data_IF_612330849686
#
_entry.id   IF_612330849686
#
_cell.length_a   1.000
_cell.length_b   1.000
_cell.length_c   1.000
_cell.angle_alpha   90.00
_cell.angle_beta   90.00
_cell.angle_gamma   90.00
#
_symmetry.space_group_name_H-M   'P 1'
#
loop_
_entity.id
_entity.type
_entity.pdbx_description
1 polymer ?
#
# COMPACT_ATOMS: atom_id res chain seq x y z
N UNK A 1 10.74 23.78 -1.56
CA UNK A 1 9.76 23.37 -0.55
C UNK A 1 8.31 22.40 -0.45
N UNK A 2 8.69 21.73 -1.27
CA UNK A 2 7.00 20.99 -1.34
C UNK A 2 7.62 19.31 -2.04
N UNK A 3 8.19 18.69 -0.18
CA UNK A 3 8.17 17.24 -1.18
C UNK A 3 6.76 16.68 -1.50
N UNK A 4 6.32 16.41 -2.25
CA UNK A 4 5.06 15.29 -2.63
C UNK A 4 4.47 14.36 -1.43
N UNK A 5 4.16 14.30 -0.13
CA UNK A 5 3.54 13.64 0.54
C UNK A 5 1.96 13.89 0.52
N UNK A 6 1.54 12.79 0.70
CA UNK A 6 0.30 12.87 0.77
C UNK A 6 -0.82 12.19 2.00
N UNK A 7 -1.55 12.75 2.46
CA UNK A 7 -2.22 12.37 3.88
C UNK A 7 -2.94 11.42 3.48
N UNK A 8 -3.29 10.41 3.90
CA UNK A 8 -4.20 8.79 3.55
C UNK A 8 -4.54 8.25 5.46
N UNK A 9 -5.73 8.38 5.63
CA UNK A 9 -6.53 7.77 6.25
C UNK A 9 -5.62 5.89 6.38
N UNK A 10 -5.33 5.23 7.33
CA UNK A 10 -5.17 3.78 7.70
C UNK A 10 -6.24 3.12 8.01
N UNK A 11 -7.24 3.74 8.80
CA UNK A 11 -8.04 3.54 9.88
C UNK A 11 -9.04 3.76 10.39
N UNK A 12 -10.09 3.65 10.29
CA UNK A 12 -11.87 4.14 11.04
C UNK A 12 -12.03 3.46 11.77
N UNK A 13 -12.29 3.78 13.33
CA UNK A 13 -12.73 2.61 14.10
C UNK A 13 -13.69 3.83 15.13
N UNK A 14 -14.97 3.11 15.78
CA UNK A 14 -15.30 3.89 16.77
C UNK A 14 -14.44 3.44 18.28
N UNK A 15 -14.34 4.31 18.80
CA UNK A 15 -14.01 4.43 20.10
C UNK A 15 -14.87 5.49 21.10
N UNK A 16 -15.59 4.66 21.85
CA UNK A 16 -16.88 4.66 22.62
C UNK A 16 -18.10 4.95 21.48
N UNK A 17 -18.24 6.42 21.41
CA UNK A 17 -19.20 7.16 21.19
C UNK A 17 -18.78 8.06 19.98
N UNK A 18 -17.20 8.47 19.69
CA UNK A 18 -16.53 9.01 18.99
C UNK A 18 -16.08 8.02 17.87
N UNK A 19 -16.22 8.43 16.13
CA UNK A 19 -15.32 7.74 15.41
C UNK A 19 -13.72 8.20 15.17
N UNK A 20 -12.85 7.61 15.61
CA UNK A 20 -11.13 8.08 15.16
C UNK A 20 -10.98 7.67 14.07
N UNK A 21 -9.56 8.37 12.98
CA UNK A 21 -9.09 7.91 12.34
C UNK A 21 -7.80 7.85 12.63
N UNK A 22 -6.90 6.89 11.98
CA UNK A 22 -5.54 7.24 12.28
C UNK A 22 -5.14 7.44 10.84
N UNK A 23 -3.99 8.21 10.77
CA UNK A 23 -3.70 9.15 9.41
C UNK A 23 -2.41 8.68 9.64
N UNK A 24 -1.73 8.34 8.46
CA UNK A 24 -0.49 8.13 7.95
C UNK A 24 0.15 9.41 6.99
N UNK A 25 1.09 9.75 6.98
CA UNK A 25 1.97 10.37 5.41
C UNK A 25 3.08 9.71 4.96
N UNK A 26 2.16 9.52 3.31
CA UNK A 26 2.13 8.55 2.76
C UNK A 26 3.39 9.15 1.97
N UNK A 27 4.20 8.60 1.45
CA UNK A 27 5.26 9.08 0.00
C UNK A 27 4.96 8.12 -1.10
N UNK A 28 4.24 8.60 -2.17
CA UNK A 28 4.52 7.79 -3.43
C UNK A 28 5.59 7.18 -3.77
N UNK A 29 5.52 5.50 -4.18
CA UNK A 29 6.81 4.58 -4.33
C UNK A 29 7.55 5.43 -5.32
N UNK A 30 9.06 5.21 -5.84
CA UNK A 30 9.26 5.90 -7.09
C UNK A 30 9.28 5.10 -8.16
N UNK A 31 9.16 5.28 -9.14
CA UNK A 31 9.09 4.65 -10.25
C UNK A 31 9.86 3.90 -10.90
N UNK A 32 10.85 3.66 -10.35
CA UNK A 32 12.41 2.41 -9.77
C UNK A 32 11.89 1.66 -9.04
N UNK A 33 11.51 1.83 -8.22
CA UNK A 33 10.63 0.72 -7.10
C UNK A 33 9.91 -0.05 -7.63
N UNK A 34 8.62 0.50 -8.62
CA UNK A 34 7.56 -0.05 -8.93
C UNK A 34 7.77 -0.88 -9.94
N UNK A 35 9.38 -1.01 -10.74
CA UNK A 35 9.28 -2.21 -11.58
C UNK A 35 9.54 -3.13 -11.34
N UNK A 36 10.36 -3.10 -10.19
CA UNK A 36 10.88 -4.23 -9.73
C UNK A 36 9.88 -4.85 -8.63
N UNK A 37 8.41 -4.08 -7.88
CA UNK A 37 7.51 -4.81 -7.00
C UNK A 37 6.85 -5.70 -8.18
N UNK A 38 6.45 -4.55 -9.22
CA UNK A 38 5.84 -5.44 -10.27
C UNK A 38 6.19 -6.60 -11.27
N UNK A 39 7.30 -7.18 -11.66
CA UNK A 39 8.10 -8.35 -11.67
C UNK A 39 7.67 -9.26 -10.72
N UNK A 40 8.11 -9.32 -9.47
CA UNK A 40 7.93 -9.68 -8.01
C UNK A 40 6.29 -10.04 -7.84
N UNK A 41 5.07 -9.29 -8.00
CA UNK A 41 3.75 -10.46 -8.07
C UNK A 41 3.61 -10.57 -9.10
N UNK A 42 4.07 -10.63 -10.60
CA UNK A 42 3.61 -11.42 -11.39
C UNK A 42 4.78 -12.51 -11.20
N UNK A 43 5.63 -12.46 -10.96
CA UNK A 43 6.41 -14.01 -10.39
C UNK A 43 5.55 -14.54 -9.78
N UNK A 44 5.17 -14.04 -8.32
CA UNK A 44 4.44 -14.61 -6.93
C UNK A 44 3.31 -15.58 -7.87
N UNK A 45 2.20 -14.42 -8.67
CA UNK A 45 1.11 -15.12 -9.32
C UNK A 45 1.17 -16.12 -10.28
N UNK A 46 2.40 -15.88 -10.83
CA UNK A 46 2.88 -17.22 -11.66
C UNK A 46 3.14 -18.99 -11.12
N UNK A 47 3.81 -18.50 -9.77
CA UNK A 47 3.69 -19.58 -9.05
C UNK A 47 2.94 -19.94 -8.24
N UNK A 48 2.26 -19.05 -7.95
CA UNK A 48 0.69 -19.84 -7.77
C UNK A 48 -0.37 -20.33 -8.48
N UNK A 49 -0.27 -20.07 -9.50
CA UNK A 49 -0.94 -21.02 -10.50
C UNK A 49 0.00 -21.96 -11.25
N UNK A 50 1.44 -22.38 -10.95
CA UNK A 50 1.65 -23.38 -11.02
C UNK A 50 1.70 -24.86 -10.07
N UNK A 51 1.36 -24.02 -8.71
CA UNK A 51 1.14 -24.48 -7.66
C UNK A 51 -0.05 -25.30 -7.43
N UNK A 52 -1.06 -24.72 -8.26
CA UNK A 52 -2.64 -25.61 -8.52
C UNK A 52 -3.18 -26.41 -9.61
N UNK A 53 -1.98 -26.86 -10.01
CA UNK A 53 -2.02 -27.62 -10.99
C UNK A 53 -1.33 -29.15 -10.64
#
# INVERSE_FOLDING_TARGET
DRQGYAIVPLDLHWNRDHIKATIAIARGKKLHEKRNSAKEKDWQRQQERNFKQ
#
